data_IF_393136250546
#
_entry.id   IF_393136250546
#
_cell.length_a   1.000
_cell.length_b   1.000
_cell.length_c   1.000
_cell.angle_alpha   90.00
_cell.angle_beta   90.00
_cell.angle_gamma   90.00
#
_symmetry.space_group_name_H-M   'P 1'
#
loop_
_entity.id
_entity.type
_entity.pdbx_description
1 polymer ?
#
# COMPACT_ATOMS: atom_id res chain seq x y z
N UNK A 1 -24.88 15.73 -23.65
CA UNK A 1 -24.21 15.03 -23.04
C UNK A 1 -24.44 15.73 -21.06
N UNK A 2 -25.34 15.23 -21.00
CA UNK A 2 -26.21 16.01 -19.84
C UNK A 2 -26.08 14.82 -18.53
N UNK A 3 -25.55 14.81 -17.22
CA UNK A 3 -26.32 14.89 -16.53
C UNK A 3 -27.12 13.38 -15.45
N UNK A 4 -25.93 12.51 -15.35
CA UNK A 4 -26.41 11.72 -14.18
C UNK A 4 -25.31 11.91 -12.75
N UNK A 5 -25.31 12.92 -12.52
CA UNK A 5 -24.48 13.33 -11.25
C UNK A 5 -25.22 13.77 -10.21
N UNK A 6 -26.98 14.13 -10.34
CA UNK A 6 -26.99 14.80 -9.38
C UNK A 6 -27.69 14.01 -7.94
N UNK A 7 -28.24 12.85 -7.78
CA UNK A 7 -28.56 12.42 -6.46
C UNK A 7 -27.56 11.69 -6.23
N UNK A 8 -26.24 11.24 -6.55
CA UNK A 8 -24.78 11.28 -5.46
C UNK A 8 -23.85 12.10 -5.03
N UNK A 9 -24.48 13.67 -5.43
CA UNK A 9 -23.21 14.46 -4.99
C UNK A 9 -24.67 15.06 -3.69
N UNK A 10 -25.97 15.26 -3.40
CA UNK A 10 -26.35 16.05 -2.19
C UNK A 10 -26.17 14.71 -0.99
N UNK A 11 -26.10 13.27 -1.70
CA UNK A 11 -25.64 12.26 -0.49
C UNK A 11 -24.40 12.06 -0.35
N UNK A 12 -23.37 12.83 -0.88
CA UNK A 12 -21.92 13.04 -0.77
C UNK A 12 -21.86 14.20 0.55
N UNK A 13 -22.12 15.41 -0.16
CA UNK A 13 -22.02 16.26 0.54
C UNK A 13 -22.94 15.94 1.90
N UNK A 14 -24.38 15.86 2.19
CA UNK A 14 -25.07 15.34 3.72
C UNK A 14 -23.71 14.61 4.63
N UNK A 15 -22.90 13.53 3.81
CA UNK A 15 -22.00 12.65 4.56
C UNK A 15 -21.12 13.82 4.89
N UNK A 16 -20.52 14.24 4.17
CA UNK A 16 -19.52 15.37 4.73
C UNK A 16 -19.71 16.58 5.42
N UNK A 17 -21.02 16.51 5.42
CA UNK A 17 -21.73 17.59 6.75
C UNK A 17 -21.57 16.84 8.29
N UNK A 18 -21.85 15.75 8.07
CA UNK A 18 -21.83 14.84 9.40
C UNK A 18 -20.97 14.47 10.00
N UNK A 19 -19.11 14.79 9.74
CA UNK A 19 -18.17 14.35 9.95
C UNK A 19 -17.55 16.63 10.15
N UNK A 20 -17.97 16.95 9.26
CA UNK A 20 -17.24 18.49 8.94
C UNK A 20 -18.86 19.23 8.73
N UNK A 21 -18.83 20.15 9.64
CA UNK A 21 -20.32 20.96 9.79
C UNK A 21 -19.50 22.07 8.92
N UNK A 22 -18.55 22.69 8.99
CA UNK A 22 -18.19 24.52 8.87
C UNK A 22 -17.34 24.33 7.32
N UNK A 23 -16.63 23.13 6.99
CA UNK A 23 -15.94 22.72 5.60
C UNK A 23 -16.76 23.21 4.43
N UNK A 24 -15.79 24.01 3.69
CA UNK A 24 -16.07 24.70 2.75
C UNK A 24 -16.22 23.68 1.29
N UNK A 25 -17.01 23.22 0.74
CA UNK A 25 -17.51 21.87 0.03
C UNK A 25 -17.07 22.69 -1.59
N UNK A 26 -16.38 21.85 -2.42
CA UNK A 26 -15.65 22.55 -3.81
C UNK A 26 -16.10 21.37 -4.54
N UNK A 27 -17.04 21.82 -5.59
CA UNK A 27 -17.30 20.54 -6.79
C UNK A 27 -16.34 20.61 -7.98
N UNK A 28 -16.29 19.61 -8.20
CA UNK A 28 -14.53 19.62 -9.56
C UNK A 28 -14.92 18.41 -10.11
N UNK A 29 -14.57 18.45 -11.18
CA UNK A 29 -13.87 17.58 -12.42
C UNK A 29 -12.90 17.37 -12.55
N UNK A 30 -12.38 16.22 -12.38
CA UNK A 30 -11.12 15.45 -12.59
C UNK A 30 -10.14 16.59 -11.66
N UNK A 31 -10.56 16.62 -10.89
CA UNK A 31 -9.64 17.48 -9.33
C UNK A 31 -9.32 18.96 -9.82
N UNK A 32 -10.25 19.99 -11.40
CA UNK A 32 -10.29 21.16 -11.99
C UNK A 32 -10.82 21.97 -10.46
N UNK A 33 -10.25 22.40 -9.88
CA UNK A 33 -10.52 23.70 -8.94
C UNK A 33 -9.43 24.84 -8.78
N UNK A 34 -10.18 26.17 -8.63
CA UNK A 34 -9.53 27.23 -8.94
C UNK A 34 -8.25 27.34 -7.33
N UNK A 35 -7.03 27.20 -7.82
CA UNK A 35 -6.27 27.37 -6.60
C UNK A 35 -6.43 28.24 -5.70
N UNK A 36 -6.86 29.64 -6.16
CA UNK A 36 -6.58 30.80 -5.05
C UNK A 36 -7.59 30.53 -3.85
N UNK A 37 -8.42 29.50 -4.33
CA UNK A 37 -9.64 29.34 -2.92
C UNK A 37 -9.32 28.34 -2.21
N UNK A 38 -8.04 27.30 -2.61
CA UNK A 38 -7.26 26.73 -1.62
C UNK A 38 -6.56 27.19 -1.07
N UNK A 39 -5.37 27.99 -1.42
CA UNK A 39 -4.54 28.63 -1.15
C UNK A 39 -4.44 29.42 -0.37
N UNK A 40 -5.30 30.99 -0.81
CA UNK A 40 -5.24 32.44 0.17
C UNK A 40 -6.49 32.08 0.60
N UNK A 41 -6.89 31.30 1.33
CA UNK A 41 -8.38 31.20 2.81
C UNK A 41 -8.02 31.23 3.59
N UNK A 42 -7.56 32.36 4.57
CA UNK A 42 -7.53 33.00 6.21
C UNK A 42 -8.48 31.70 6.46
N UNK A 43 -8.77 30.28 6.75
CA UNK A 43 -9.76 29.55 7.27
C UNK A 43 -9.40 28.28 8.07
N UNK A 44 -7.70 28.28 8.05
CA UNK A 44 -7.20 27.59 9.34
C UNK A 44 -6.86 28.24 10.38
N UNK A 45 -8.04 28.20 11.58
CA UNK A 45 -8.08 28.59 12.66
C UNK A 45 -7.52 27.83 14.40
N UNK A 46 -5.93 27.57 14.63
CA UNK A 46 -5.52 26.68 15.28
C UNK A 46 -6.26 26.24 16.18
N UNK A 47 -6.49 27.60 17.47
CA UNK A 47 -7.70 27.42 18.61
C UNK A 47 -8.60 27.12 18.49
N UNK A 48 -9.33 26.63 17.58
CA UNK A 48 -10.82 26.41 17.13
C UNK A 48 -10.62 25.30 16.76
N UNK A 49 -9.58 24.70 16.05
CA UNK A 49 -9.19 23.50 15.89
C UNK A 49 -8.78 22.78 17.16
N UNK A 50 -8.04 23.12 17.66
CA UNK A 50 -7.51 22.41 19.10
C UNK A 50 -8.87 22.30 19.99
N UNK A 51 -9.62 23.09 20.05
CA UNK A 51 -10.55 22.95 21.01
C UNK A 51 -11.83 22.60 20.57
N UNK A 52 -11.69 22.05 19.05
CA UNK A 52 -12.96 20.98 18.88
C UNK A 52 -13.07 19.94 19.02
N UNK A 53 -14.65 19.16 19.16
CA UNK A 53 -15.03 18.06 20.07
C UNK A 53 -14.60 17.11 19.46
N UNK A 54 -13.51 16.83 18.27
CA UNK A 54 -12.98 15.60 17.50
C UNK A 54 -11.80 15.68 18.16
N UNK A 55 -11.04 16.52 18.02
CA UNK A 55 -9.65 16.80 18.93
C UNK A 55 -9.86 16.84 20.03
N UNK A 56 -10.68 17.14 21.13
CA UNK A 56 -10.70 16.67 22.68
C UNK A 56 -11.02 15.57 23.37
N UNK A 57 -12.07 14.86 21.92
CA UNK A 57 -11.96 13.10 21.97
C UNK A 57 -10.90 12.41 21.30
N UNK A 58 -9.81 12.97 20.93
CA UNK A 58 -9.13 12.35 20.40
C UNK A 58 -7.73 12.26 21.44
N UNK A 59 -7.68 13.16 22.08
CA UNK A 59 -6.45 13.41 23.25
C UNK A 59 -7.21 12.47 24.26
N UNK A 60 -8.50 12.49 24.64
CA UNK A 60 -8.64 12.20 25.71
C UNK A 60 -8.96 10.59 25.79
N UNK A 61 -8.93 10.16 24.43
CA UNK A 61 -8.84 8.73 23.67
C UNK A 61 -7.19 8.24 24.11
N UNK A 62 -6.27 8.83 23.57
CA UNK A 62 -4.67 8.74 23.62
C UNK A 62 -4.76 8.59 25.03
N UNK A 63 -5.36 8.82 26.01
CA UNK A 63 -4.53 9.05 27.52
C UNK A 63 -5.66 8.06 28.21
N UNK A 64 -6.34 7.61 27.52
CA UNK A 64 -7.08 5.80 27.68
C UNK A 64 -6.09 4.92 26.91
N UNK A 65 -5.68 4.84 25.78
CA UNK A 65 -5.32 4.13 25.08
C UNK A 65 -3.87 3.62 25.28
N UNK A 66 -3.18 3.99 26.18
CA UNK A 66 -1.48 3.49 26.48
C UNK A 66 -1.44 1.87 26.75
N UNK A 67 -2.84 1.39 26.80
CA UNK A 67 -2.65 -0.16 27.80
C UNK A 67 -3.94 -0.86 26.04
N UNK A 68 -3.84 -0.24 25.45
CA UNK A 68 -4.66 -1.47 24.09
C UNK A 68 -4.43 -0.56 22.76
N UNK A 69 -3.66 -1.34 21.66
CA UNK A 69 -3.69 -0.91 20.15
C UNK A 69 -4.85 -1.71 19.63
N UNK A 70 -6.21 -1.44 20.07
CA UNK A 70 -7.40 -1.67 19.52
C UNK A 70 -7.71 -0.77 18.29
N UNK A 71 -7.53 -1.15 17.09
CA UNK A 71 -8.05 -0.16 16.05
C UNK A 71 -9.48 -0.08 16.68
N UNK A 72 -9.42 1.71 16.47
CA UNK A 72 -10.61 2.04 16.82
C UNK A 72 -11.72 1.75 15.62
N UNK A 73 -11.46 1.21 14.47
CA UNK A 73 -12.63 1.06 13.31
C UNK A 73 -12.11 -0.39 12.87
N UNK A 74 -11.29 -1.25 13.67
CA UNK A 74 -11.25 -2.65 13.07
C UNK A 74 -10.76 -2.77 11.50
N UNK A 75 -9.80 -2.09 11.25
CA UNK A 75 -8.45 -1.40 10.01
C UNK A 75 -7.29 -2.26 10.84
N UNK A 76 -6.92 -3.22 10.47
CA UNK A 76 -5.49 -3.83 10.94
C UNK A 76 -4.42 -3.64 9.67
N UNK A 77 -3.57 -3.92 9.81
CA UNK A 77 -2.20 -4.57 9.18
C UNK A 77 -1.33 -5.44 9.19
N UNK A 78 -1.19 -6.10 8.42
CA UNK A 78 0.25 -7.13 8.45
C UNK A 78 1.33 -6.71 7.48
N UNK A 79 2.26 -7.58 7.44
CA UNK A 79 3.35 -7.80 6.10
C UNK A 79 3.45 -9.39 6.29
N UNK A 80 3.46 -9.68 4.63
CA UNK A 80 3.77 -10.51 4.13
C UNK A 80 5.29 -10.61 3.57
N UNK A 81 6.24 -11.23 4.11
CA UNK A 81 7.36 -11.81 3.46
C UNK A 81 8.17 -12.81 2.64
N UNK A 82 8.95 -12.71 1.81
CA UNK A 82 9.14 -13.87 1.14
C UNK A 82 10.49 -13.66 0.41
N UNK A 83 11.53 -14.50 0.98
CA UNK A 83 12.80 -14.61 0.03
C UNK A 83 13.11 -15.26 -0.93
N UNK A 84 11.84 -16.35 -1.53
CA UNK A 84 11.41 -16.72 -2.71
C UNK A 84 10.99 -16.39 -3.62
N UNK A 85 11.28 -16.35 -5.03
CA UNK A 85 10.57 -15.60 -6.30
C UNK A 85 9.36 -16.06 -5.99
N UNK A 86 8.16 -15.39 -6.63
CA UNK A 86 7.21 -15.69 -6.87
C UNK A 86 6.86 -16.25 -8.29
N UNK A 87 5.93 -16.82 -8.52
CA UNK A 87 5.69 -16.96 -10.12
C UNK A 87 4.07 -16.27 -10.13
N UNK A 88 5.00 -15.37 -11.45
CA UNK A 88 3.57 -14.23 -11.98
C UNK A 88 2.38 -14.82 -12.06
N UNK A 89 1.85 -15.75 -12.96
CA UNK A 89 0.94 -16.14 -13.53
C UNK A 89 0.07 -16.71 -12.04
N UNK A 90 0.38 -17.72 -11.13
CA UNK A 90 -0.54 -17.51 -10.00
C UNK A 90 -0.63 -16.38 -8.98
N UNK A 91 0.25 -15.55 -8.98
CA UNK A 91 0.12 -14.15 -8.57
C UNK A 91 -1.13 -13.60 -9.25
N UNK A 92 -1.70 -13.24 -10.50
CA UNK A 92 -2.14 -12.86 -11.26
C UNK A 92 -3.59 -13.91 -10.96
N UNK A 93 -3.35 -14.93 -10.93
CA UNK A 93 -4.35 -15.65 -10.24
C UNK A 93 -4.80 -15.29 -9.05
N UNK A 94 -4.22 -15.23 -7.84
CA UNK A 94 -4.61 -14.73 -6.80
C UNK A 94 -5.46 -13.59 -6.88
N UNK A 95 -4.48 -12.28 -7.12
CA UNK A 95 -5.53 -11.26 -7.51
C UNK A 95 -6.83 -11.42 -8.15
N UNK A 96 -7.24 -12.03 -9.19
CA UNK A 96 -7.88 -12.16 -10.22
C UNK A 96 -9.56 -12.93 -9.44
N UNK A 97 -8.90 -14.30 -8.30
CA UNK A 97 -9.52 -14.89 -8.07
C UNK A 97 -10.13 -15.19 -7.01
N UNK A 98 -9.23 -14.89 -5.89
CA UNK A 98 -9.06 -15.13 -4.62
C UNK A 98 -8.86 -13.86 -3.33
N UNK A 99 -8.18 -13.07 -4.31
CA UNK A 99 -8.05 -11.82 -3.69
C UNK A 99 -9.49 -10.73 -2.80
N UNK A 100 -8.83 -10.84 -1.43
CA UNK A 100 -10.05 -10.56 -0.32
C UNK A 100 -10.42 -9.20 -0.88
N UNK A 101 -11.93 -9.21 -0.70
CA UNK A 101 -12.38 -7.90 -0.33
C UNK A 101 -12.42 -6.64 0.59
N UNK A 102 -12.05 -7.83 1.45
CA UNK A 102 -11.83 -7.20 2.85
C UNK A 102 -10.21 -6.28 2.97
N UNK A 103 -10.00 -6.49 1.95
CA UNK A 103 -8.09 -5.54 2.01
C UNK A 103 -9.06 -4.52 1.24
N UNK A 104 -8.36 -3.06 2.07
CA UNK A 104 -8.48 -1.87 1.63
C UNK A 104 -7.23 -1.24 0.50
N UNK A 105 -6.17 -1.51 0.76
CA UNK A 105 -4.87 -1.23 0.35
C UNK A 105 -3.81 -2.46 0.86
N UNK A 106 -3.34 -2.74 -0.18
CA UNK A 106 -2.13 -3.03 -0.23
C UNK A 106 -0.85 -2.68 -0.94
N UNK A 107 0.30 -2.56 -0.59
CA UNK A 107 1.71 -1.65 -1.55
C UNK A 107 2.71 -2.86 -1.03
N UNK A 108 3.66 -3.13 -2.28
CA UNK A 108 4.85 -3.53 -1.28
C UNK A 108 5.70 -3.61 -3.19
N UNK A 109 6.64 -4.89 -3.00
CA UNK A 109 7.81 -5.04 -3.71
C UNK A 109 7.70 -6.45 -3.81
N UNK A 110 7.85 -6.74 -5.02
CA UNK A 110 7.74 -8.23 -5.77
C UNK A 110 8.75 -8.40 -6.27
N UNK A 111 9.47 -9.41 -5.90
CA UNK A 111 10.14 -10.20 -7.40
C UNK A 111 9.64 -11.51 -7.74
N UNK A 112 9.69 -11.84 -9.24
CA UNK A 112 9.20 -12.65 -9.88
C UNK A 112 10.38 -13.69 -10.55
N UNK A 113 10.34 -15.11 -10.14
CA UNK A 113 11.34 -15.88 -11.09
C UNK A 113 11.94 -15.87 -12.55
N UNK A 114 10.95 -15.27 -13.35
CA UNK A 114 11.16 -14.71 -14.61
C UNK A 114 11.74 -13.37 -14.87
N UNK A 115 11.87 -12.68 -13.90
CA UNK A 115 12.94 -10.92 -14.21
C UNK A 115 13.64 -11.21 -12.65
N UNK A 116 14.87 -11.30 -12.91
CA UNK A 116 15.94 -11.29 -11.70
C UNK A 116 16.64 -9.82 -11.62
N UNK A 117 15.91 -9.23 -12.50
CA UNK A 117 16.95 -7.69 -13.14
C UNK A 117 15.85 -6.79 -11.90
N UNK A 118 14.61 -6.99 -12.14
CA UNK A 118 13.39 -5.48 -12.18
C UNK A 118 12.56 -5.76 -10.60
N UNK A 119 12.87 -4.78 -9.24
CA UNK A 119 11.72 -4.69 -8.62
C UNK A 119 10.45 -3.87 -9.37
N UNK A 120 9.84 -5.15 -9.04
CA UNK A 120 8.23 -5.19 -9.53
C UNK A 120 7.27 -4.00 -8.17
N UNK A 121 6.48 -2.80 -8.30
CA UNK A 121 6.21 -2.45 -7.17
C UNK A 121 4.67 -2.85 -7.47
N UNK A 122 4.12 -3.35 -6.64
CA UNK A 122 2.76 -3.95 -6.66
C UNK A 122 2.01 -2.64 -5.24
N UNK A 123 0.59 -2.02 -6.13
CA UNK A 123 -0.04 -1.29 -5.10
C UNK A 123 -1.75 -2.19 -6.33
N UNK A 124 -2.34 -1.71 -5.01
CA UNK A 124 -3.64 -1.75 -4.49
C UNK A 124 -4.38 -1.44 -3.77
N UNK A 125 -5.73 -0.73 -4.07
CA UNK A 125 -6.19 0.73 -3.81
C UNK A 125 -7.46 0.39 -4.01
N UNK A 126 -8.95 -0.26 -3.27
CA UNK A 126 -10.44 -0.73 -3.61
C UNK A 126 -10.05 -1.32 -4.55
N UNK A 127 -10.79 -1.65 -5.49
CA UNK A 127 -10.59 -2.20 -6.81
C UNK A 127 -9.20 -2.16 -7.87
N UNK A 128 -8.88 -1.56 -7.73
CA UNK A 128 -7.61 -1.27 -8.27
C UNK A 128 -6.45 -1.80 -8.23
N UNK A 129 -5.66 -2.53 -8.74
CA UNK A 129 -4.51 -3.15 -8.44
C UNK A 129 -3.51 -2.85 -10.00
N UNK A 130 -2.54 -2.65 -9.86
CA UNK A 130 -1.20 -2.55 -10.49
C UNK A 130 0.01 -3.07 -10.22
N UNK A 131 0.70 -3.35 -10.98
CA UNK A 131 2.46 -3.58 -11.11
C UNK A 131 2.89 -3.04 -12.19
N UNK A 132 4.12 -2.65 -11.77
CA UNK A 132 4.89 -1.67 -11.98
C UNK A 132 6.70 -1.61 -12.11
N UNK A 133 7.38 -2.02 -12.82
CA UNK A 133 8.70 -1.60 -13.21
C UNK A 133 9.28 -0.26 -11.39
N UNK A 134 9.75 -0.88 -10.90
CA UNK A 134 10.29 0.72 -10.01
C UNK A 134 12.14 0.63 -10.61
N UNK A 135 12.59 -0.07 -10.32
CA UNK A 135 14.20 0.08 -10.35
C UNK A 135 14.79 -1.40 -10.88
N UNK A 136 16.04 -1.50 -10.19
CA UNK A 136 16.82 -2.71 -10.53
C UNK A 136 17.08 -3.51 -9.20
N UNK A 137 17.35 -4.42 -8.96
CA UNK A 137 17.78 -4.93 -7.43
C UNK A 137 19.04 -4.94 -7.55
N UNK A 138 19.83 -4.22 -6.55
CA UNK A 138 20.99 -4.19 -6.00
C UNK A 138 22.08 -5.47 -6.50
N UNK A 139 21.49 -6.74 -6.65
CA UNK A 139 22.23 -8.20 -6.75
C UNK A 139 22.01 -7.99 -7.94
N UNK A 140 21.60 -7.27 -9.16
CA UNK A 140 21.44 -7.33 -10.49
C UNK A 140 22.07 -6.57 -11.33
N UNK A 141 22.71 -5.94 -10.19
CA UNK A 141 23.74 -4.26 -10.91
C UNK A 141 25.23 -4.67 -11.31
N UNK A 142 25.79 -4.38 -11.75
CA UNK A 142 27.60 -4.39 -12.37
C UNK A 142 28.28 -4.36 -10.50
N UNK A 143 28.94 -5.34 -10.35
CA UNK A 143 30.16 -5.57 -9.02
C UNK A 143 30.47 -3.99 -8.80
N UNK A 144 30.90 -3.23 -9.61
CA UNK A 144 31.23 -1.74 -9.23
C UNK A 144 30.33 -0.76 -9.27
N UNK A 145 28.79 -1.20 -9.32
CA UNK A 145 27.50 -0.22 -8.85
C UNK A 145 27.09 -0.92 -7.43
N UNK A 146 27.17 -2.21 -7.34
CA UNK A 146 27.12 -3.02 -6.18
C UNK A 146 27.92 -2.09 -5.08
N UNK A 147 29.08 -2.03 -5.16
CA UNK A 147 30.43 -1.31 -4.43
C UNK A 147 29.74 0.10 -3.90
N UNK A 148 29.56 0.65 -4.83
CA UNK A 148 29.30 2.15 -4.70
C UNK A 148 28.21 2.04 -3.84
N UNK A 149 26.55 1.34 -3.75
CA UNK A 149 25.91 1.14 -3.12
C UNK A 149 25.93 0.43 -2.01
N UNK A 150 26.63 -0.48 -1.38
CA UNK A 150 27.51 -0.84 0.23
C UNK A 150 28.29 0.17 0.03
N UNK A 151 29.00 0.58 -0.14
CA UNK A 151 29.78 1.92 0.48
C UNK A 151 28.36 3.46 1.20
N UNK A 152 27.99 3.61 -0.02
CA UNK A 152 26.82 4.69 0.18
C UNK A 152 25.71 4.23 1.22
N UNK A 153 24.75 2.86 1.53
CA UNK A 153 24.36 2.47 1.99
C UNK A 153 24.38 1.43 2.40
N UNK A 154 25.82 0.94 3.83
CA UNK A 154 25.59 -0.19 4.09
C UNK A 154 24.67 -1.09 5.15
N UNK A 155 23.47 -0.23 5.17
CA UNK A 155 22.20 -0.79 5.60
C UNK A 155 21.51 -1.91 4.63
N UNK A 156 21.95 -2.05 3.61
CA UNK A 156 21.43 -2.64 2.44
C UNK A 156 22.16 -4.41 2.74
N UNK A 157 23.59 -4.37 3.61
CA UNK A 157 23.83 -5.87 3.49
C UNK A 157 23.59 -6.39 4.85
N UNK A 158 22.77 -5.67 5.30
CA UNK A 158 22.06 -5.89 7.04
C UNK A 158 20.73 -7.58 6.56
N UNK A 159 20.12 -6.85 5.53
CA UNK A 159 19.05 -7.84 4.76
C UNK A 159 19.68 -8.24 3.26
N UNK A 160 21.26 -8.76 3.38
CA UNK A 160 21.47 -9.26 2.01
C UNK A 160 21.58 -11.08 2.36
N UNK A 161 21.14 -11.52 1.53
CA UNK A 161 20.49 -13.04 1.36
C UNK A 161 21.80 -13.99 0.39
N UNK A 162 22.43 -14.66 0.87
CA UNK A 162 23.40 -15.43 0.18
C UNK A 162 23.41 -16.06 -1.15
N UNK A 163 21.75 -16.17 -1.34
CA UNK A 163 21.22 -16.92 -2.16
C UNK A 163 20.71 -16.12 -3.32
N UNK A 164 19.77 -15.07 -2.98
CA UNK A 164 19.17 -13.79 -3.45
C UNK A 164 19.49 -12.66 -3.65
N UNK A 165 20.64 -12.11 -2.74
CA UNK A 165 20.82 -11.06 -2.97
C UNK A 165 20.22 -10.34 -1.76
N UNK A 166 19.42 -9.17 -2.11
CA UNK A 166 18.77 -7.59 -1.81
C UNK A 166 17.15 -8.95 -2.39
N UNK A 167 16.90 -9.05 -3.23
CA UNK A 167 15.68 -9.71 -4.04
C UNK A 167 14.77 -10.32 -2.66
N UNK A 168 13.43 -9.88 -2.31
CA UNK A 168 12.51 -10.19 -1.66
C UNK A 168 11.30 -9.70 -2.25
N UNK A 169 10.42 -10.54 -1.40
CA UNK A 169 8.73 -10.31 -1.41
C UNK A 169 8.49 -9.31 -0.08
N UNK A 170 8.01 -8.06 -0.37
CA UNK A 170 7.55 -7.75 0.57
C UNK A 170 6.74 -6.91 0.77
N UNK A 171 5.46 -7.34 0.84
CA UNK A 171 4.12 -6.58 1.00
C UNK A 171 3.29 -6.32 2.17
N UNK A 172 2.68 -4.99 2.78
CA UNK A 172 1.91 -4.29 3.66
C UNK A 172 0.56 -4.70 2.98
N UNK A 173 -0.21 -5.54 3.89
CA UNK A 173 -1.80 -5.22 3.73
C UNK A 173 -2.10 -4.72 4.98
N UNK A 174 -3.52 -3.72 4.41
CA UNK A 174 -4.55 -3.14 5.10
C UNK A 174 -5.60 -3.52 4.61
N UNK A 175 -6.42 -3.75 5.72
CA UNK A 175 -7.91 -4.32 5.63
C UNK A 175 -8.73 -4.52 6.54
N UNK A 176 -9.94 -4.97 6.91
CA UNK A 176 -10.83 -5.26 8.09
C UNK A 176 -11.60 -6.67 7.91
N UNK A 177 -11.31 -7.26 9.65
CA UNK A 177 -11.98 -8.63 9.59
C UNK A 177 -11.60 -9.76 8.05
N UNK A 178 -10.30 -9.45 7.76
CA UNK A 178 -9.87 -10.23 6.56
C UNK A 178 -9.15 -11.54 7.36
N UNK A 179 -8.82 -12.59 6.88
CA UNK A 179 -8.37 -13.77 7.69
C UNK A 179 -7.11 -13.62 6.62
N UNK A 180 -6.05 -12.86 7.32
CA UNK A 180 -4.54 -13.71 7.61
C UNK A 180 -3.98 -14.32 7.00
N UNK A 181 -4.16 -15.57 7.82
CA UNK A 181 -3.63 -16.78 7.61
C UNK A 181 -4.15 -17.33 6.61
N UNK A 182 -5.65 -17.35 6.06
CA UNK A 182 -5.97 -17.33 4.46
C UNK A 182 -5.27 -16.95 3.32
N UNK A 183 -4.81 -15.39 3.35
CA UNK A 183 -4.41 -14.68 2.62
C UNK A 183 -2.73 -15.12 2.22
N UNK A 184 -2.07 -15.68 3.55
CA UNK A 184 -0.90 -16.08 3.57
C UNK A 184 -0.34 -17.17 2.87
N UNK A 185 -1.16 -18.32 3.31
CA UNK A 185 -1.30 -19.33 2.52
C UNK A 185 -1.39 -19.86 0.84
N UNK A 186 -2.41 -18.47 0.60
CA UNK A 186 -2.44 -17.58 -0.54
C UNK A 186 -1.18 -17.36 -1.59
N UNK A 187 -0.24 -16.64 -1.01
CA UNK A 187 0.71 -16.20 -1.11
C UNK A 187 1.93 -17.15 -1.59
N UNK A 188 2.02 -17.99 -0.39
CA UNK A 188 2.73 -19.19 -0.51
C UNK A 188 2.57 -20.13 -1.82
N UNK A 189 1.09 -20.47 -1.81
CA UNK A 189 1.05 -20.80 -3.05
C UNK A 189 1.43 -20.50 -4.44
N UNK A 190 1.57 -18.78 -4.46
CA UNK A 190 2.45 -18.44 -5.39
C UNK A 190 3.84 -18.37 -5.55
N UNK A 191 4.03 -18.98 -4.57
CA UNK A 191 6.32 -19.20 -4.45
C UNK A 191 6.55 -19.78 -5.53
N UNK A 192 7.50 -20.09 -6.23
CA UNK A 192 7.87 -20.26 -7.82
C UNK A 192 8.61 -21.78 -7.06
N UNK A 193 8.30 -22.92 -7.42
CA UNK A 193 8.83 -24.01 -7.14
C UNK A 193 10.39 -24.66 -7.74
N UNK A 194 10.91 -25.31 -6.87
CA UNK A 194 12.10 -25.54 -7.14
C UNK A 194 12.32 -25.98 -8.49
N UNK A 195 11.50 -26.22 -9.35
CA UNK A 195 11.78 -27.58 -9.99
C UNK A 195 11.44 -26.32 -11.70
N UNK A 196 10.88 -25.33 -11.27
CA UNK A 196 10.99 -23.77 -12.08
C UNK A 196 12.27 -23.18 -11.91
N UNK A 197 12.99 -23.30 -11.10
CA UNK A 197 14.01 -22.44 -10.75
C UNK A 197 15.87 -22.86 -11.21
N UNK A 198 15.57 -24.55 -11.16
CA UNK A 198 16.66 -25.71 -11.77
C UNK A 198 16.56 -25.29 -13.38
N UNK A 199 15.18 -25.09 -13.95
CA UNK A 199 14.99 -25.18 -15.15
C UNK A 199 15.60 -23.91 -16.30
N UNK A 200 15.80 -22.51 -15.29
CA UNK A 200 15.97 -21.42 -15.64
C UNK A 200 18.33 -22.28 -15.70
N UNK A 201 18.36 -22.44 -14.50
CA UNK A 201 20.25 -22.30 -14.27
C UNK A 201 20.78 -23.24 -15.27
N UNK A 202 19.93 -23.74 -15.89
CA UNK A 202 20.23 -24.97 -17.49
C UNK A 202 20.57 -23.93 -18.76
N UNK A 203 19.88 -22.73 -18.63
CA UNK A 203 19.91 -22.17 -19.77
C UNK A 203 20.44 -20.98 -20.11
#
# INVERSE_FOLDING_TARGET
>A
MRSFINGSDKRSKKLIRTFQKEAEIFECIKGKVNADRIFFGDKFDYDKVMNSSAIQRALARDKAMQEKEVDEYGVTSFVYEEKRPLDYDRFLAFMEQDYPKELIRAKGYLWFWDDDIHVQLFEQAGRNASITELSNWVAALPEEDQKEVFENYPEVLDEWDENYGDRMNQIVFIGKNYDKEKIISALDFCVAKEATLENQRKK
#
